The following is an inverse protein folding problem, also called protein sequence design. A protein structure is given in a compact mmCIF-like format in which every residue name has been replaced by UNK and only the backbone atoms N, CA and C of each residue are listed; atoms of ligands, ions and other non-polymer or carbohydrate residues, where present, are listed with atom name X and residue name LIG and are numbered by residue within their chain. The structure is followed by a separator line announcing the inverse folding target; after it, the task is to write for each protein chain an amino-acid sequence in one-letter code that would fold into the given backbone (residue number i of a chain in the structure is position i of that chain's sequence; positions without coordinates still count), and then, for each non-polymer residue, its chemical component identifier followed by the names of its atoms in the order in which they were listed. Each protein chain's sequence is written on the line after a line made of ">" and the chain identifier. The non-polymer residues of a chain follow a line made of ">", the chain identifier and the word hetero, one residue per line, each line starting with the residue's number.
data_IF_755926360839
#
_entry.id   IF_755926360839
#
_cell.length_a   1.000
_cell.length_b   1.000
_cell.length_c   1.000
_cell.angle_alpha   90.00
_cell.angle_beta   90.00
_cell.angle_gamma   90.00
#
_symmetry.space_group_name_H-M   'P 1'
#
loop_
_entity.id
_entity.type
_entity.pdbx_description
1 polymer ?
#
# COMPACT_ATOMS: atom_id res chain seq x y z
N UNK A 1 -14.48 14.85 20.18
CA UNK A 1 -13.58 13.94 19.95
C UNK A 1 -13.82 13.58 18.68
N UNK A 2 -12.48 13.76 17.52
CA UNK A 2 -12.98 12.91 16.19
C UNK A 2 -12.56 11.62 16.59
N UNK A 3 -13.30 10.77 15.81
CA UNK A 3 -13.44 9.77 16.16
C UNK A 3 -12.56 8.59 14.55
N UNK A 4 -11.59 8.47 15.24
CA UNK A 4 -10.54 7.90 13.97
C UNK A 4 -10.57 6.44 13.52
N UNK A 5 -11.66 5.70 14.38
CA UNK A 5 -12.19 4.33 14.63
C UNK A 5 -12.47 4.01 13.35
N UNK A 6 -12.89 5.02 12.22
CA UNK A 6 -13.25 4.18 11.20
C UNK A 6 -11.66 3.98 9.94
N UNK A 7 -11.15 5.04 10.32
CA UNK A 7 -9.33 5.17 9.85
C UNK A 7 -8.93 3.65 10.08
N UNK A 8 -8.69 3.54 11.48
CA UNK A 8 -7.92 2.67 12.26
C UNK A 8 -8.70 1.43 11.31
N UNK A 9 -10.01 0.77 11.32
CA UNK A 9 -10.77 -0.08 11.01
C UNK A 9 -10.23 -0.68 9.71
N UNK A 10 -10.24 0.65 8.59
CA UNK A 10 -10.06 0.33 7.63
C UNK A 10 -8.21 0.57 6.91
N UNK A 11 -7.75 1.02 8.01
CA UNK A 11 -6.16 0.72 7.82
C UNK A 11 -5.51 -0.67 8.14
N UNK A 12 -6.39 -1.19 9.28
CA UNK A 12 -6.01 -3.08 9.77
C UNK A 12 -6.52 -3.32 8.20
N UNK A 13 -7.55 -3.21 7.63
CA UNK A 13 -7.87 -3.95 6.50
C UNK A 13 -7.35 -4.27 5.42
N UNK A 14 -6.45 -2.70 5.14
CA UNK A 14 -6.16 -2.58 3.94
C UNK A 14 -4.66 -3.12 4.47
N UNK A 15 -4.17 -3.24 5.50
CA UNK A 15 -2.63 -4.23 5.68
C UNK A 15 -3.16 -5.24 5.79
N UNK A 16 -4.14 -6.00 6.48
CA UNK A 16 -4.13 -7.52 6.33
C UNK A 16 -4.28 -8.13 4.64
N UNK A 17 -4.95 -7.29 3.57
CA UNK A 17 -5.18 -7.20 2.04
C UNK A 17 -3.66 -6.96 1.56
N UNK A 18 -3.22 -6.28 2.04
CA UNK A 18 -1.59 -5.83 1.51
C UNK A 18 -0.97 -7.35 1.75
N UNK A 19 -1.31 -7.77 3.09
CA UNK A 19 -0.36 -9.33 2.97
C UNK A 19 -0.93 -10.33 2.68
N UNK A 20 -2.33 -10.10 2.49
CA UNK A 20 -2.97 -11.42 1.39
C UNK A 20 -2.08 -11.18 -0.39
N UNK A 21 -2.28 -10.20 -0.92
CA UNK A 21 -1.14 -10.00 -1.94
C UNK A 21 -0.12 -10.50 -1.65
N UNK A 22 0.95 -10.42 -0.83
CA UNK A 22 2.15 -10.91 -1.27
C UNK A 22 2.19 -12.05 -0.89
N UNK A 23 0.72 -12.78 0.07
CA UNK A 23 1.01 -14.91 -0.17
C UNK A 23 0.64 -14.95 -1.96
N UNK A 24 -0.28 -14.61 -2.19
CA UNK A 24 -0.46 -14.22 -3.69
C UNK A 24 0.43 -14.46 -4.71
N UNK A 25 1.40 -13.40 -4.55
CA UNK A 25 2.70 -13.51 -5.36
C UNK A 25 3.22 -14.21 -5.20
N UNK A 26 3.61 -14.64 -4.08
CA UNK A 26 4.37 -15.97 -3.61
C UNK A 26 4.56 -16.98 -4.14
N UNK A 27 2.57 -17.60 -4.17
CA UNK A 27 2.20 -18.37 -4.65
C UNK A 27 2.05 -18.77 -6.07
N UNK A 28 1.81 -17.63 -7.04
CA UNK A 28 2.04 -17.22 -8.48
C UNK A 28 3.31 -17.57 -8.92
N UNK A 29 4.18 -17.51 -7.76
CA UNK A 29 5.79 -17.70 -8.07
C UNK A 29 6.67 -16.54 -8.21
N UNK A 30 6.08 -15.32 -8.00
CA UNK A 30 6.42 -14.15 -8.28
C UNK A 30 7.76 -13.35 -7.57
N UNK A 31 7.73 -14.24 -6.26
CA UNK A 31 8.86 -13.97 -5.50
C UNK A 31 10.41 -15.01 -5.85
N UNK A 32 10.23 -15.69 -6.73
CA UNK A 32 11.41 -16.78 -7.09
C UNK A 32 11.10 -17.29 -8.73
N UNK A 33 10.45 -18.24 -9.03
CA UNK A 33 10.57 -18.89 -10.70
C UNK A 33 10.17 -17.40 -11.67
N UNK A 34 9.33 -16.81 -11.42
CA UNK A 34 8.68 -15.70 -12.25
C UNK A 34 8.73 -14.14 -11.34
N UNK A 35 10.38 -14.04 -11.15
CA UNK A 35 10.80 -12.94 -10.34
C UNK A 35 10.98 -11.52 -11.43
N UNK A 36 11.45 -11.89 -12.68
CA UNK A 36 11.33 -11.04 -14.16
C UNK A 36 10.23 -10.08 -14.50
N UNK A 37 8.98 -10.91 -13.67
CA UNK A 37 7.58 -10.58 -14.44
C UNK A 37 7.43 -9.54 -12.93
N UNK A 38 7.46 -9.65 -11.89
CA UNK A 38 7.46 -9.43 -10.70
C UNK A 38 7.11 -7.81 -10.12
N UNK A 39 8.24 -7.06 -10.96
CA UNK A 39 8.30 -5.53 -11.77
C UNK A 39 7.15 -5.09 -12.17
N UNK A 40 6.49 -5.46 -12.84
CA UNK A 40 5.29 -5.47 -13.59
C UNK A 40 3.94 -5.84 -13.38
N UNK A 41 3.95 -6.67 -12.34
CA UNK A 41 2.65 -7.21 -11.92
C UNK A 41 2.19 -7.06 -10.38
N UNK A 42 3.44 -7.03 -10.12
CA UNK A 42 3.37 -6.34 -8.14
C UNK A 42 2.56 -5.44 -8.48
N UNK A 43 2.09 -4.14 -9.67
CA UNK A 43 1.63 -3.08 -9.71
C UNK A 43 0.08 -2.92 -9.60
N UNK A 44 -0.13 -4.43 -9.93
CA UNK A 44 -1.66 -4.61 -10.23
C UNK A 44 -2.55 -4.63 -8.67
N UNK A 45 -1.77 -4.89 -7.56
CA UNK A 45 -1.68 -3.96 -6.29
C UNK A 45 -3.10 -2.81 -5.96
N UNK A 46 -2.45 -2.21 -7.16
CA UNK A 46 -2.88 -1.01 -6.97
C UNK A 46 -4.74 -1.04 -7.19
N UNK A 47 -5.19 -1.85 -7.32
CA UNK A 47 -6.31 -1.81 -8.38
C UNK A 47 -7.19 -2.46 -6.76
N UNK A 48 -6.81 -3.76 -6.28
CA UNK A 48 -7.29 -3.70 -4.45
C UNK A 48 -7.01 -2.22 -3.41
N UNK A 49 -6.13 -1.70 -3.47
CA UNK A 49 -5.68 -0.91 -2.88
C UNK A 49 -6.66 0.53 -2.98
N UNK A 50 -6.65 0.95 -4.30
CA UNK A 50 -7.86 2.09 -4.48
C UNK A 50 -9.34 1.46 -3.93
N UNK A 51 -9.46 0.18 -3.85
CA UNK A 51 -11.15 -0.15 -4.15
C UNK A 51 -11.23 -0.15 -2.51
N UNK A 52 -10.24 -0.56 -1.34
CA UNK A 52 -10.34 -0.35 -0.30
C UNK A 52 -10.28 0.95 0.33
N UNK A 53 -9.57 1.83 -0.02
CA UNK A 53 -9.58 3.68 0.12
C UNK A 53 -10.81 4.20 -0.40
N UNK A 54 -11.35 3.44 -1.19
CA UNK A 54 -12.48 4.18 -1.95
C UNK A 54 -13.68 3.98 -0.82
N UNK A 55 -13.39 2.83 -0.55
CA UNK A 55 -14.56 1.58 0.24
C UNK A 55 -14.35 2.86 1.84
N UNK A 56 -13.11 3.19 2.43
CA UNK A 56 -13.46 3.67 3.81
C UNK A 56 -13.64 5.52 3.57
N UNK A 57 -13.36 5.99 2.57
CA UNK A 57 -13.58 7.27 2.46
C UNK A 57 -15.41 7.51 2.39
N UNK A 58 -16.59 6.24 1.43
CA UNK A 58 -17.81 6.09 1.59
C UNK A 58 -18.05 5.54 2.88
N UNK A 59 -17.68 4.66 3.72
CA UNK A 59 -18.01 4.31 4.94
C UNK A 59 -18.12 5.46 6.12
N UNK A 60 -16.93 6.20 6.16
CA UNK A 60 -16.50 7.29 6.47
C UNK A 60 -17.27 8.44 6.03
N UNK A 61 -18.09 8.66 5.12
CA UNK A 61 -19.05 9.82 4.57
C UNK A 61 -20.37 9.04 5.26
N UNK A 62 -21.09 7.92 4.78
CA UNK A 62 -22.23 7.61 5.62
C UNK A 62 -22.44 7.20 7.06
N UNK A 63 -21.11 6.76 7.64
CA UNK A 63 -21.25 6.63 9.21
C UNK A 63 -20.51 7.48 10.39
N UNK A 64 -20.37 8.34 9.67
CA UNK A 64 -19.43 9.55 10.90
C UNK A 64 -20.01 11.02 9.78
N UNK A 65 -20.10 11.25 9.07
CA UNK A 65 -20.69 12.44 8.22
C UNK A 65 -22.51 12.34 7.90
N UNK A 66 -23.48 11.22 8.20
CA UNK A 66 -24.25 11.25 8.09
C UNK A 66 -24.80 11.35 6.75
N UNK A 67 -23.64 11.01 5.62
CA UNK A 67 -23.70 10.81 4.52
C UNK A 67 -23.43 12.00 3.73
N UNK A 68 -23.54 13.16 4.33
CA UNK A 68 -23.16 14.24 3.75
C UNK A 68 -21.39 14.64 4.21
N UNK A 69 -20.57 14.03 3.19
CA UNK A 69 -19.39 14.48 3.15
C UNK A 69 -18.86 15.44 2.26
N UNK A 70 -18.41 16.60 2.97
CA UNK A 70 -17.49 17.55 1.77
C UNK A 70 -15.95 17.16 1.68
N UNK A 71 -15.35 18.12 0.58
CA UNK A 71 -14.12 17.57 -0.68
C UNK A 71 -12.72 17.61 0.85
N UNK A 72 -13.08 18.84 1.87
CA UNK A 72 -12.10 19.21 2.47
C UNK A 72 -11.92 18.04 3.76
N UNK A 73 -13.05 17.42 4.06
CA UNK A 73 -13.61 16.31 5.43
C UNK A 73 -13.07 14.88 4.73
N UNK A 74 -13.63 14.96 3.39
CA UNK A 74 -12.75 13.29 2.98
C UNK A 74 -11.31 13.54 2.71
N UNK A 75 -10.75 14.80 2.45
CA UNK A 75 -9.30 14.71 2.33
C UNK A 75 -8.68 14.55 3.67
N UNK A 76 -9.08 15.09 4.73
CA UNK A 76 -8.66 14.99 6.17
C UNK A 76 -8.56 13.87 6.16
N UNK A 77 -9.78 12.58 6.21
CA UNK A 77 -10.00 11.41 6.57
C UNK A 77 -8.89 10.61 5.76
N UNK A 78 -8.85 10.85 4.67
CA UNK A 78 -7.91 10.05 3.87
C UNK A 78 -6.30 10.45 4.02
N UNK A 79 -6.29 11.57 4.06
CA UNK A 79 -4.88 12.04 5.12
C UNK A 79 -4.64 10.88 6.06
N UNK A 80 -5.67 11.34 7.15
CA UNK A 80 -5.08 10.18 8.37
C UNK A 80 -5.50 8.78 8.39
N UNK A 81 -6.36 8.15 7.46
CA UNK A 81 -5.96 6.72 7.18
C UNK A 81 -4.64 6.83 6.49
N UNK A 82 -3.91 7.56 5.63
CA UNK A 82 -3.09 7.10 4.92
C UNK A 82 -1.59 7.03 5.78
N UNK A 83 -1.70 8.02 6.77
CA UNK A 83 -0.82 8.27 8.12
C UNK A 83 -0.76 7.13 8.87
N UNK A 84 -1.63 6.50 9.04
CA UNK A 84 -1.84 5.11 9.86
C UNK A 84 -1.53 4.12 9.10
N UNK A 85 -2.26 3.68 7.88
CA UNK A 85 -1.45 2.79 7.06
C UNK A 85 0.41 3.02 7.09
N UNK A 86 0.97 3.71 6.58
CA UNK A 86 2.47 4.49 6.78
C UNK A 86 2.77 4.26 7.70
N UNK A 87 2.35 4.32 9.54
CA UNK A 87 2.36 3.49 10.33
C UNK A 87 2.82 2.35 10.50
N UNK A 88 2.01 1.34 9.63
CA UNK A 88 1.49 0.25 10.07
C UNK A 88 2.72 -0.76 8.63
N UNK A 89 2.61 -0.31 7.40
CA UNK A 89 3.83 -0.28 7.02
C UNK A 89 5.08 -0.84 7.33
N UNK A 90 6.08 -0.44 7.73
CA UNK A 90 6.97 -1.22 8.59
C UNK A 90 6.87 -2.55 8.84
N UNK A 91 5.89 -3.06 9.65
CA UNK A 91 5.54 -4.51 10.42
C UNK A 91 5.03 -4.88 9.13
N UNK A 92 4.14 -4.43 8.20
CA UNK A 92 3.60 -5.39 7.35
C UNK A 92 4.90 -6.04 6.39
N UNK A 93 5.34 -4.74 5.92
CA UNK A 93 6.92 -5.32 5.17
C UNK A 93 7.97 -6.08 5.99
N UNK A 94 7.84 -6.13 7.49
CA UNK A 94 8.68 -7.48 7.83
C UNK A 94 8.04 -8.42 7.64
N UNK A 95 7.19 -8.94 8.48
CA UNK A 95 5.80 -10.19 7.97
C UNK A 95 6.17 -10.45 6.56
N UNK A 96 6.13 -9.53 5.08
CA UNK A 96 6.68 -9.90 4.15
C UNK A 96 7.77 -10.23 3.69
N UNK A 97 8.76 -10.12 4.29
CA UNK A 97 10.29 -10.02 4.11
C UNK A 97 10.46 -11.40 4.52
N UNK A 98 10.05 -11.59 6.04
CA UNK A 98 10.53 -12.37 7.05
C UNK A 98 9.99 -13.59 7.21
N UNK A 99 8.74 -13.77 6.71
CA UNK A 99 7.97 -14.74 7.03
C UNK A 99 7.31 -15.27 5.76
N UNK A 100 6.41 -14.40 4.82
CA UNK A 100 5.46 -14.67 4.17
C UNK A 100 7.11 -15.14 2.87
N UNK A 101 8.23 -13.93 2.82
CA UNK A 101 8.74 -14.53 1.60
C UNK A 101 10.61 -13.99 1.75
N UNK A 102 11.16 -15.21 2.82
CA UNK A 102 12.43 -14.89 3.08
C UNK A 102 13.63 -14.91 1.86
N UNK A 103 13.41 -15.65 0.96
CA UNK A 103 14.06 -15.60 -0.12
C UNK A 103 13.85 -15.01 -1.18
N UNK A 104 13.10 -13.99 -0.99
CA UNK A 104 12.96 -12.89 -1.98
C UNK A 104 13.89 -11.58 -2.28
N UNK A 105 14.79 -11.73 -0.96
CA UNK A 105 15.80 -10.12 -1.60
C UNK A 105 16.80 -10.99 -2.28
N UNK A 106 17.04 -12.47 -1.96
CA UNK A 106 18.18 -13.24 -2.27
C UNK A 106 17.93 -13.54 -3.77
N UNK A 107 16.70 -13.70 -4.09
CA UNK A 107 16.39 -13.80 -5.43
C UNK A 107 16.64 -12.68 -6.22
N UNK A 108 16.06 -11.51 -5.93
CA UNK A 108 16.06 -10.63 -6.64
C UNK A 108 17.46 -9.85 -6.89
N UNK A 109 17.78 -9.83 -6.18
CA UNK A 109 20.07 -9.63 -6.30
C UNK A 109 20.23 -10.32 -7.06
N UNK A 110 20.31 -11.67 -6.58
CA UNK A 110 20.71 -12.44 -7.58
C UNK A 110 20.78 -11.84 -9.25
N UNK A 111 19.35 -12.03 -8.81
CA UNK A 111 18.60 -11.60 -10.54
C UNK A 111 19.03 -10.46 -11.27
N UNK A 112 19.06 -9.55 -10.24
CA UNK A 112 19.46 -7.91 -10.81
C UNK A 112 20.27 -8.00 -11.47
N UNK A 113 21.60 -8.66 -10.79
CA UNK A 113 23.09 -8.70 -11.10
C UNK A 113 23.00 -9.15 -12.00
N UNK A 114 22.40 -10.25 -12.46
CA UNK A 114 22.56 -11.51 -13.24
C UNK A 114 22.18 -10.67 -15.15
N UNK A 115 21.02 -10.50 -14.99
CA UNK A 115 20.23 -9.09 -15.97
C UNK A 115 21.10 -8.07 -16.00
N UNK A 116 22.46 -7.58 -15.40
CA UNK A 116 23.11 -6.50 -15.65
C UNK A 116 22.29 -5.32 -14.90
N UNK A 117 21.14 -5.25 -14.08
CA UNK A 117 20.56 -4.14 -13.25
C UNK A 117 21.33 -3.66 -12.92
N UNK A 118 22.35 -4.21 -11.79
CA UNK A 118 23.16 -3.60 -11.02
C UNK A 118 24.72 -4.74 -11.68
N UNK A 119 25.41 -3.56 -11.22
CA UNK A 119 26.86 -3.98 -11.48
C UNK A 119 27.50 -5.03 -10.93
N UNK A 120 27.02 -5.10 -9.51
CA UNK A 120 27.84 -5.60 -8.18
C UNK A 120 26.38 -6.03 -7.16
N UNK A 121 26.74 -7.17 -6.59
CA UNK A 121 25.97 -7.69 -5.34
C UNK A 121 25.64 -6.63 -4.32
N UNK A 122 26.87 -5.94 -3.86
CA UNK A 122 26.85 -4.77 -2.98
C UNK A 122 25.99 -3.80 -3.49
N UNK A 123 25.67 -3.30 -4.93
CA UNK A 123 24.77 -2.22 -5.14
C UNK A 123 23.72 -2.56 -5.21
N UNK A 124 22.99 -4.09 -5.34
CA UNK A 124 21.84 -4.56 -5.27
C UNK A 124 21.31 -4.67 -4.04
N UNK A 125 22.21 -5.29 -2.93
CA UNK A 125 22.35 -5.67 -1.82
C UNK A 125 21.65 -3.70 -0.63
N UNK A 126 22.29 -2.97 -1.25
CA UNK A 126 22.11 -1.77 -0.70
C UNK A 126 20.56 -1.30 -1.42
N UNK A 127 20.16 -1.78 -2.40
CA UNK A 127 18.58 -1.05 -2.83
C UNK A 127 17.65 -2.23 -2.38
N UNK A 128 17.88 -3.97 -2.41
CA UNK A 128 17.38 -5.04 -1.90
C UNK A 128 17.39 -5.12 -0.60
N UNK A 129 17.48 -4.53 0.36
CA UNK A 129 17.03 -5.33 1.81
C UNK A 129 15.63 -4.18 2.60
N UNK A 130 15.32 -4.65 3.64
CA UNK A 130 14.09 -4.55 4.46
C UNK A 130 14.10 -3.11 5.04
N UNK A 131 15.51 -2.76 5.65
CA UNK A 131 15.21 -0.75 5.88
C UNK A 131 14.71 -0.14 4.64
N UNK A 132 15.63 -0.26 3.26
CA UNK A 132 15.20 0.55 2.27
C UNK A 132 13.55 0.13 2.04
N UNK A 133 13.22 -0.48 2.25
CA UNK A 133 11.90 -1.01 1.56
C UNK A 133 10.30 -0.96 3.12
N UNK A 134 10.93 -1.36 4.18
CA UNK A 134 10.21 -0.11 4.91
C UNK A 134 10.13 1.05 4.84
N UNK A 135 11.34 2.18 4.15
CA UNK A 135 11.54 3.35 4.12
C UNK A 135 10.69 3.55 3.20
N UNK A 136 10.54 2.90 1.81
CA UNK A 136 10.10 3.08 0.60
C UNK A 136 8.31 2.50 0.69
N UNK A 137 8.02 1.87 1.28
CA UNK A 137 6.67 1.10 1.18
C UNK A 137 5.94 2.38 2.42
N UNK A 138 6.33 2.68 3.85
CA UNK A 138 5.79 3.77 4.17
C UNK A 138 5.71 5.13 3.48
N UNK A 139 6.53 6.07 2.87
CA UNK A 139 6.45 6.91 2.23
C UNK A 139 5.66 6.59 0.85
N UNK A 140 6.03 5.39 0.12
CA UNK A 140 4.55 5.23 -1.06
C UNK A 140 2.95 5.42 -0.34
N UNK A 141 2.78 4.82 0.64
CA UNK A 141 1.69 4.10 1.15
C UNK A 141 0.93 5.83 1.66
N UNK A 142 1.74 6.86 2.14
CA UNK A 142 1.29 7.89 2.46
C UNK A 142 0.85 9.03 1.09
N UNK A 143 2.47 8.97 0.40
CA UNK A 143 1.95 9.52 -0.90
C UNK A 143 0.89 9.07 -2.26
N UNK A 144 0.91 7.78 -2.25
CA UNK A 144 -0.28 7.30 -3.02
C UNK A 144 -1.33 7.33 -2.59
N UNK A 145 -1.54 6.88 -0.84
CA UNK A 145 -2.87 7.29 -0.39
C UNK A 145 -3.93 8.66 -0.27
N UNK A 146 -2.59 9.52 -0.16
CA UNK A 146 -3.26 10.72 -0.25
C UNK A 146 -3.60 11.62 -1.61
N UNK A 147 -2.33 11.00 -2.90
CA UNK A 147 -3.19 11.11 -4.30
C UNK A 147 -4.44 10.35 -4.31
N UNK A 148 -4.34 9.09 -4.38
CA UNK A 148 -5.77 8.57 -4.06
C UNK A 148 -7.07 9.13 -3.71
N UNK A 149 -6.57 9.52 -2.53
CA UNK A 149 -7.72 10.39 -1.61
C UNK A 149 -8.30 11.79 -2.18
N UNK A 150 -7.56 12.55 -2.77
CA UNK A 150 -7.74 13.29 -3.81
C UNK A 150 -8.38 13.20 -4.84
N UNK A 151 -8.15 12.43 -5.70
CA UNK A 151 -8.87 11.85 -7.17
C UNK A 151 -10.45 10.89 -6.56
N UNK A 152 -10.14 10.53 -5.69
CA UNK A 152 -11.33 9.57 -4.98
C UNK A 152 -12.75 10.63 -4.61
N UNK A 153 -12.17 11.70 -4.09
CA UNK A 153 -12.92 13.02 -3.10
C UNK A 153 -13.42 13.53 -4.15
N UNK A 154 -13.28 13.80 -5.51
CA UNK A 154 -13.81 14.04 -6.27
C UNK A 154 -15.28 13.46 -6.83
N UNK A 155 -15.35 12.58 -6.63
CA UNK A 155 -16.33 11.83 -6.88
C UNK A 155 -17.67 11.37 -5.70
N UNK A 156 -16.92 11.41 -4.54
CA UNK A 156 -17.17 10.86 -3.33
C UNK A 156 -17.47 12.12 -2.41
N UNK A 157 -17.65 12.98 -2.91
CA UNK A 157 -18.20 14.74 -2.22
C UNK A 157 -19.38 14.82 -2.55
N UNK A 158 -19.91 15.07 -1.61
CA UNK A 158 -21.67 15.35 -1.89
C UNK A 158 -21.94 17.09 -2.21
N UNK A 159 -22.59 17.01 -3.77
CA UNK A 159 -22.09 18.38 -4.13
C UNK A 159 -23.54 19.05 -3.59
N UNK A 160 -22.95 20.39 -3.25
CA UNK A 160 -24.07 21.30 -3.27
C UNK A 160 -24.99 20.96 -4.41
N UNK A 161 -26.31 21.10 -4.17
CA UNK A 161 -27.41 21.02 -4.84
C UNK A 161 -27.45 22.98 -4.89
N UNK A 162 -27.51 23.24 -6.08
CA UNK A 162 -27.79 24.47 -6.31
C UNK A 162 -29.03 24.74 -6.20
#
# INVERSE_FOLDING_TARGET
>A
MKNIKIEIKWAIIFSVMGLLWMVLEKLCGLHGKYIDYHLYLTNLFAIPAIIVMVMALKDKKKNFYDGRMNYKQGLISGIILSVIIALLSPLTQWVTSFVITPEYFLNVIKRSVEIGYFKTTAEAEANFNYQNYAIQGAIGALVMGIVTTAIAMIFIRTKKTK
#
